data_IF_042765975610
#
_entry.id   IF_042765975610
#
_cell.length_a   1.000
_cell.length_b   1.000
_cell.length_c   1.000
_cell.angle_alpha   90.00
_cell.angle_beta   90.00
_cell.angle_gamma   90.00
#
_symmetry.space_group_name_H-M   'P 1'
#
loop_
_entity.id
_entity.type
_entity.pdbx_description
1 polymer ?
#
# COMPACT_ATOMS: atom_id res chain seq x y z
N UNK A 1 14.36 -36.92 36.81
CA UNK A 1 12.75 -36.76 36.22
C UNK A 1 12.75 -34.87 35.39
N UNK A 2 12.85 -34.94 34.76
CA UNK A 2 12.96 -33.63 33.76
C UNK A 2 11.51 -33.33 33.02
N UNK A 3 10.95 -31.81 33.57
CA UNK A 3 10.22 -31.47 33.32
C UNK A 3 10.25 -30.76 32.17
N UNK A 4 9.97 -31.13 30.32
CA UNK A 4 10.19 -30.68 29.78
C UNK A 4 9.04 -29.28 29.54
N UNK A 5 9.27 -27.97 29.45
CA UNK A 5 9.03 -26.91 29.13
C UNK A 5 8.70 -26.59 27.28
N UNK A 6 7.78 -26.97 26.75
CA UNK A 6 7.64 -26.37 25.71
C UNK A 6 6.68 -25.14 25.65
N UNK A 7 8.50 -24.57 25.18
CA UNK A 7 7.18 -23.08 24.76
C UNK A 7 7.16 -23.00 23.03
N UNK A 8 5.74 -22.94 22.62
CA UNK A 8 5.59 -22.67 21.67
C UNK A 8 5.55 -21.23 20.94
N UNK A 9 6.52 -21.12 19.71
CA UNK A 9 6.66 -19.84 19.76
C UNK A 9 5.70 -19.61 18.46
N UNK A 10 5.21 -18.53 19.28
CA UNK A 10 4.26 -17.36 18.11
C UNK A 10 4.93 -17.11 17.22
N UNK A 11 5.52 -17.58 15.96
CA UNK A 11 6.10 -16.70 14.88
C UNK A 11 4.82 -16.20 13.98
N UNK A 12 4.20 -15.23 14.54
CA UNK A 12 3.68 -14.23 13.66
C UNK A 12 4.40 -12.80 13.55
N UNK A 13 5.52 -12.52 12.95
CA UNK A 13 6.38 -11.77 12.61
C UNK A 13 6.01 -11.15 11.09
N UNK A 14 5.23 -10.22 11.13
CA UNK A 14 4.50 -9.57 9.86
C UNK A 14 5.83 -8.75 9.88
N UNK A 15 6.94 -8.99 9.10
CA UNK A 15 7.95 -7.96 9.48
C UNK A 15 7.65 -6.93 8.35
N UNK A 16 7.33 -5.58 8.99
CA UNK A 16 6.95 -4.96 7.90
C UNK A 16 8.36 -3.93 7.42
N UNK A 17 8.65 -4.47 6.27
CA UNK A 17 9.96 -3.83 5.43
C UNK A 17 10.01 -2.98 5.92
N UNK A 18 10.66 -2.26 6.53
CA UNK A 18 10.73 -0.60 6.49
C UNK A 18 11.30 -0.09 5.22
N UNK A 19 10.51 0.44 4.72
CA UNK A 19 10.82 1.48 3.33
C UNK A 19 11.97 2.31 3.78
N UNK A 20 12.79 2.68 2.93
CA UNK A 20 13.68 3.67 2.45
C UNK A 20 13.21 5.17 2.75
N UNK A 21 13.31 6.00 3.20
CA UNK A 21 12.91 7.30 2.78
C UNK A 21 12.71 7.78 1.29
N UNK A 22 11.21 8.39 1.35
CA UNK A 22 11.14 8.01 -0.10
C UNK A 22 11.51 9.62 -0.93
N UNK A 23 11.93 9.03 -1.82
CA UNK A 23 12.37 10.25 -2.97
C UNK A 23 11.38 10.89 -3.85
N UNK A 24 11.17 12.40 -4.01
CA UNK A 24 9.89 13.29 -4.41
C UNK A 24 10.39 13.03 -6.10
N UNK A 25 9.10 13.11 -6.84
CA UNK A 25 8.99 12.78 -8.03
C UNK A 25 9.44 11.21 -8.38
N UNK A 26 10.01 10.24 -7.47
CA UNK A 26 10.56 8.88 -7.71
C UNK A 26 9.06 7.85 -7.77
N UNK A 27 8.09 7.12 -8.83
CA UNK A 27 7.55 6.22 -8.76
C UNK A 27 7.78 5.22 -7.70
N UNK A 28 6.28 5.09 -6.93
CA UNK A 28 6.17 3.70 -5.86
C UNK A 28 4.43 3.13 -6.35
N UNK A 29 4.28 1.79 -5.65
CA UNK A 29 3.16 1.54 -5.51
C UNK A 29 2.58 1.27 -4.38
N UNK A 30 0.74 2.03 -4.39
CA UNK A 30 0.26 1.80 -3.54
C UNK A 30 -0.20 0.22 -3.81
N UNK A 31 -0.50 -0.58 -2.64
CA UNK A 31 -0.80 -1.88 -2.65
C UNK A 31 -2.15 -1.83 -1.97
N UNK A 32 -3.13 -1.94 -2.92
CA UNK A 32 -4.30 -2.81 -1.99
C UNK A 32 -4.88 -4.07 -2.25
N UNK A 33 -5.76 -5.00 -2.02
CA UNK A 33 -6.47 -6.33 -1.87
C UNK A 33 -7.70 -5.95 -2.48
N UNK A 34 -8.55 -6.91 -2.97
CA UNK A 34 -9.63 -6.85 -3.49
C UNK A 34 -10.87 -7.58 -2.79
N UNK A 35 -9.72 -8.40 -2.03
CA UNK A 35 -10.63 -9.52 -0.81
C UNK A 35 -9.77 -9.53 0.66
N UNK A 36 -10.50 -9.36 1.39
CA UNK A 36 -9.90 -10.03 2.93
C UNK A 36 -8.59 -11.04 3.11
N UNK A 37 -8.55 -12.72 1.61
CA UNK A 37 -7.51 -13.10 2.22
C UNK A 37 -6.54 -12.82 1.40
N UNK A 38 -6.53 -11.43 0.74
CA UNK A 38 -5.17 -10.60 0.60
C UNK A 38 -4.49 -11.66 -0.95
N UNK A 39 -5.43 -12.23 -1.87
CA UNK A 39 -4.86 -13.33 -2.70
C UNK A 39 -5.65 -12.41 -4.24
N UNK A 40 -5.82 -11.01 -4.67
CA UNK A 40 -6.26 -10.23 -5.18
C UNK A 40 -5.12 -9.06 -5.53
N UNK A 41 -4.19 -8.43 -5.32
CA UNK A 41 -4.06 -7.51 -5.33
C UNK A 41 -3.85 -6.37 -6.00
N UNK A 42 -4.11 -5.28 -6.04
CA UNK A 42 -4.43 -4.30 -6.55
C UNK A 42 -3.06 -3.43 -6.55
N UNK A 43 -2.96 -2.61 -7.50
CA UNK A 43 -1.17 -2.06 -7.92
C UNK A 43 -1.72 -0.88 -8.42
N UNK A 44 -2.02 0.45 -7.73
CA UNK A 44 -1.75 1.48 -8.58
C UNK A 44 -0.29 2.66 -8.45
N UNK A 45 -0.03 3.37 -9.49
CA UNK A 45 1.52 3.74 -9.34
C UNK A 45 0.89 5.25 -9.07
N UNK A 46 1.94 5.50 -8.30
CA UNK A 46 1.81 6.74 -7.34
C UNK A 46 3.11 7.10 -7.38
N UNK A 47 3.16 8.85 -7.53
CA UNK A 47 4.58 9.70 -6.96
C UNK A 47 4.61 10.51 -5.68
N UNK A 48 5.73 9.96 -4.92
CA UNK A 48 5.76 11.08 -3.53
C UNK A 48 5.89 12.25 -3.95
N UNK A 49 5.41 13.09 -2.95
CA UNK A 49 5.28 14.77 -3.86
C UNK A 49 5.97 15.16 -2.08
N UNK A 50 5.96 15.00 -1.29
CA UNK A 50 6.86 14.84 0.15
C UNK A 50 6.18 14.92 1.76
N UNK A 51 6.63 15.46 2.46
CA UNK A 51 6.05 14.97 3.71
C UNK A 51 5.39 16.35 4.46
N UNK A 52 4.25 16.20 5.26
CA UNK A 52 3.47 17.35 5.95
C UNK A 52 3.60 18.55 5.29
N UNK A 53 3.20 18.56 3.83
CA UNK A 53 3.16 19.02 2.83
C UNK A 53 1.45 20.15 2.70
N UNK A 54 1.30 19.77 3.91
CA UNK A 54 -0.28 20.82 4.66
C UNK A 54 -0.09 21.62 5.52
N UNK A 55 1.30 21.25 6.79
CA UNK A 55 1.48 22.16 7.81
C UNK A 55 0.38 22.01 8.70
N UNK A 56 -0.12 21.11 8.58
CA UNK A 56 -1.56 21.39 9.92
C UNK A 56 -1.27 19.94 10.64
N UNK A 57 -0.13 18.77 10.75
CA UNK A 57 -0.52 17.69 10.64
C UNK A 57 0.15 17.39 12.32
N UNK A 58 -0.44 16.55 13.20
CA UNK A 58 -0.18 16.23 14.24
C UNK A 58 1.09 15.09 14.64
N UNK A 59 1.09 14.59 13.50
CA UNK A 59 1.82 13.54 13.33
C UNK A 59 2.31 13.53 11.64
N UNK A 60 3.75 12.90 11.84
CA UNK A 60 4.37 12.66 10.32
C UNK A 60 3.31 11.53 9.26
N UNK A 61 3.35 12.74 7.91
CA UNK A 61 2.10 12.15 6.84
C UNK A 61 3.16 12.06 5.43
N UNK A 62 3.31 11.21 4.94
CA UNK A 62 3.80 10.99 3.27
C UNK A 62 2.73 10.99 2.21
N UNK A 63 2.73 12.14 1.19
CA UNK A 63 1.46 12.58 0.78
C UNK A 63 2.15 11.88 -0.55
N UNK A 64 1.30 10.63 -1.31
CA UNK A 64 1.42 10.64 -2.99
C UNK A 64 0.52 10.69 -3.45
N UNK A 65 0.71 11.43 -4.90
CA UNK A 65 -0.19 11.74 -5.98
C UNK A 65 -0.34 10.58 -7.14
N UNK A 66 -1.61 10.17 -7.46
CA UNK A 66 -1.79 9.48 -8.67
C UNK A 66 -1.20 9.69 -9.94
N UNK A 67 -0.38 8.94 -10.56
CA UNK A 67 -0.09 9.27 -12.07
C UNK A 67 -0.86 9.97 -12.91
N UNK A 68 -1.97 9.67 -12.71
CA UNK A 68 -3.30 10.17 -13.59
C UNK A 68 -3.35 11.55 -13.64
N UNK A 69 -3.70 11.77 -11.99
CA UNK A 69 -3.66 13.31 -11.66
C UNK A 69 -2.53 14.07 -11.86
N UNK A 70 -1.13 13.29 -12.03
CA UNK A 70 -0.01 14.00 -11.97
C UNK A 70 0.30 14.36 -13.71
N UNK A 71 0.11 13.40 -14.51
CA UNK A 71 0.35 13.67 -15.91
C UNK A 71 -1.05 14.63 -16.74
N UNK A 72 -2.17 15.24 -15.69
CA UNK A 72 -2.67 15.55 -16.21
C UNK A 72 -2.86 17.26 -15.67
N UNK A 73 -2.38 17.35 -14.29
CA UNK A 73 -2.27 18.82 -13.65
C UNK A 73 -1.28 19.17 -13.39
N UNK A 74 0.21 18.34 -13.48
CA UNK A 74 1.52 18.30 -12.62
C UNK A 74 1.57 18.33 -11.24
N UNK A 75 2.27 18.85 -10.52
CA UNK A 75 2.95 18.46 -8.76
C UNK A 75 1.67 19.00 -8.21
N UNK A 76 1.22 18.15 -7.47
CA UNK A 76 -0.08 19.00 -6.75
C UNK A 76 -0.46 20.09 -5.83
N UNK A 77 1.43 20.46 -5.57
CA UNK A 77 2.07 21.57 -4.54
C UNK A 77 2.09 22.92 -5.49
N UNK A 78 2.36 22.24 -6.92
CA UNK A 78 2.83 23.66 -7.95
C UNK A 78 1.31 23.99 -8.18
N UNK A 79 0.21 23.14 -8.45
CA UNK A 79 -0.92 23.10 -9.33
C UNK A 79 -1.74 24.28 -8.62
N UNK A 80 -2.08 25.23 -9.60
CA UNK A 80 -3.29 26.15 -9.10
C UNK A 80 -4.91 25.61 -8.86
N UNK A 81 -4.75 24.64 -8.98
CA UNK A 81 -6.49 23.53 -9.39
C UNK A 81 -6.09 22.24 -8.61
N UNK A 82 -5.46 22.32 -7.27
CA UNK A 82 -5.31 21.44 -6.24
C UNK A 82 -6.06 20.27 -5.96
N UNK A 83 -7.43 21.04 -5.98
CA UNK A 83 -8.74 20.31 -5.73
C UNK A 83 -9.22 19.35 -6.88
N UNK A 84 -8.51 19.29 -8.48
CA UNK A 84 -9.11 18.36 -9.41
C UNK A 84 -7.60 16.62 -8.98
N UNK A 85 -6.36 16.87 -8.53
CA UNK A 85 -5.62 16.64 -7.99
C UNK A 85 -6.03 15.39 -7.02
N UNK A 86 -6.20 13.68 -7.24
CA UNK A 86 -6.17 13.17 -6.31
C UNK A 86 -4.69 12.72 -5.04
N UNK A 87 -4.93 13.39 -4.03
CA UNK A 87 -3.42 13.31 -3.49
C UNK A 87 -3.69 12.55 -2.17
N UNK A 88 -3.39 11.56 -1.80
CA UNK A 88 -3.34 10.49 -0.60
C UNK A 88 -2.33 10.53 0.46
N UNK A 89 -2.60 10.76 1.93
CA UNK A 89 -1.98 10.94 2.85
C UNK A 89 -1.87 9.79 3.34
N UNK A 90 -0.41 9.08 3.89
CA UNK A 90 0.03 7.77 4.07
C UNK A 90 0.60 7.66 5.92
N UNK A 91 0.25 7.37 6.40
CA UNK A 91 0.81 6.89 7.70
C UNK A 91 2.50 6.72 7.81
N UNK A 92 3.41 7.27 8.71
CA UNK A 92 4.89 6.72 8.78
C UNK A 92 4.27 5.07 9.15
N UNK A 93 3.60 5.07 10.01
CA UNK A 93 3.25 3.09 10.31
C UNK A 93 2.58 2.53 9.18
N UNK A 94 2.06 2.95 8.34
CA UNK A 94 1.83 2.27 6.72
C UNK A 94 2.70 2.15 5.27
N UNK A 95 3.65 3.18 5.93
CA UNK A 95 4.40 2.88 4.78
C UNK A 95 5.62 1.50 5.10
N UNK A 96 5.91 1.04 3.23
CA UNK A 96 5.90 -0.29 3.73
C UNK A 96 4.72 -1.59 3.49
N UNK A 97 3.83 -1.17 4.12
CA UNK A 97 2.46 -2.04 4.10
C UNK A 97 1.75 -1.66 2.70
N UNK A 98 1.39 -0.53 2.87
CA UNK A 98 0.35 -0.16 1.51
C UNK A 98 1.13 0.79 0.39
N UNK A 99 2.55 1.37 0.38
CA UNK A 99 3.13 1.99 -0.67
C UNK A 99 4.46 1.33 -0.41
N UNK A 100 5.04 0.35 -1.76
CA UNK A 100 5.82 -0.48 -1.73
C UNK A 100 6.79 0.55 -2.64
N UNK A 101 8.12 0.03 -3.03
CA UNK A 101 9.27 0.30 -3.76
C UNK A 101 8.40 -1.02 -5.30
N UNK A 102 9.00 -0.75 -6.50
CA UNK A 102 9.17 -1.40 -7.07
C UNK A 102 9.69 -2.63 -7.22
N UNK A 103 11.07 -2.72 -6.89
CA UNK A 103 11.93 -4.02 -6.19
C UNK A 103 11.10 -5.22 -5.49
N UNK A 104 10.08 -4.59 -4.65
CA UNK A 104 8.66 -5.46 -3.93
C UNK A 104 8.20 -6.05 -4.60
N UNK A 105 7.53 -5.39 -5.84
CA UNK A 105 6.12 -6.19 -6.74
C UNK A 105 6.58 -7.52 -6.84
N UNK A 106 8.03 -7.97 -7.46
CA UNK A 106 7.72 -9.78 -7.11
C UNK A 106 7.13 -10.77 -6.31
N UNK A 107 8.11 -9.86 -5.03
CA UNK A 107 7.88 -10.87 -4.03
C UNK A 107 6.27 -10.59 -3.41
N UNK A 108 5.70 -9.60 -3.67
CA UNK A 108 4.03 -9.56 -3.62
C UNK A 108 2.96 -10.53 -4.21
N UNK A 109 3.76 -10.19 -5.54
CA UNK A 109 3.14 -11.28 -6.68
C UNK A 109 2.87 -12.64 -6.28
N UNK A 110 4.31 -13.32 -6.14
CA UNK A 110 4.48 -14.50 -5.57
C UNK A 110 3.85 -14.93 -4.30
N UNK A 111 3.52 -14.30 -3.52
CA UNK A 111 3.11 -14.46 -2.23
C UNK A 111 1.50 -14.51 -1.86
N UNK A 112 0.95 -13.50 -3.30
CA UNK A 112 -0.63 -13.78 -3.35
C UNK A 112 -0.67 -14.79 -4.29
N UNK A 113 -0.01 -15.20 -5.32
CA UNK A 113 -0.25 -16.58 -6.04
C UNK A 113 0.24 -17.69 -5.14
N UNK A 114 0.81 -17.89 -3.78
CA UNK A 114 1.01 -18.74 -3.27
C UNK A 114 -0.42 -18.80 -2.75
N UNK A 115 -0.94 -18.01 -2.06
CA UNK A 115 -2.36 -17.94 -0.99
C UNK A 115 -3.43 -17.99 -2.22
N UNK A 116 -3.39 -17.51 -3.49
CA UNK A 116 -4.40 -17.82 -4.01
C UNK A 116 -4.71 -19.70 -4.41
N UNK A 117 -3.59 -20.21 -4.91
CA UNK A 117 -3.40 -21.72 -5.09
C UNK A 117 -3.74 -22.50 -4.19
N UNK A 118 -3.47 -22.04 -2.22
CA UNK A 118 -3.83 -22.96 -1.10
C UNK A 118 -5.30 -22.62 -1.34
N UNK A 119 -5.95 -21.66 -1.76
CA UNK A 119 -7.08 -21.43 -1.58
C UNK A 119 -8.17 -21.65 -2.62
N UNK A 120 -7.73 -22.67 -3.85
CA UNK A 120 -8.21 -23.29 -4.93
C UNK A 120 -8.74 -21.84 -6.18
N UNK A 121 -7.84 -21.08 -6.13
CA UNK A 121 -7.92 -19.70 -6.79
C UNK A 121 -9.45 -18.84 -6.86
N UNK A 122 -9.75 -18.69 -5.07
CA UNK A 122 -10.98 -18.10 -4.84
C UNK A 122 -11.43 -16.65 -5.56
N UNK A 123 -12.96 -16.28 -6.37
CA UNK A 123 -13.47 -15.67 -6.83
C UNK A 123 -14.81 -14.44 -6.14
N UNK A 124 -14.05 -13.30 -6.90
CA UNK A 124 -14.77 -12.30 -5.97
C UNK A 124 -16.70 -12.57 -6.33
N UNK A 125 -17.39 -12.54 -5.19
CA UNK A 125 -18.91 -13.06 -5.53
C UNK A 125 -19.16 -11.69 -6.26
N UNK A 126 -20.17 -11.93 -7.43
CA UNK A 126 -20.88 -10.95 -8.06
C UNK A 126 -21.48 -10.47 -6.77
N UNK A 127 -21.60 -8.81 -7.11
CA UNK A 127 -22.47 -8.11 -5.93
C UNK A 127 -24.12 -8.09 -6.49
N UNK A 128 -24.62 -8.88 -5.48
CA UNK A 128 -26.41 -8.65 -5.80
C UNK A 128 -26.81 -7.58 -5.78
N UNK A 129 -27.09 -6.47 -6.07
CA UNK A 129 -27.33 -5.03 -6.05
C UNK A 129 -27.79 -4.25 -7.22
N UNK A 130 -28.92 -3.14 -7.12
CA UNK A 130 -29.24 -2.01 -7.87
C UNK A 130 -27.89 -1.29 -7.41
N UNK A 131 -26.86 -0.71 -8.11
CA UNK A 131 -26.32 0.62 -7.87
C UNK A 131 -27.15 1.37 -7.09
N UNK A 132 -27.14 1.45 -5.65
CA UNK A 132 -27.35 3.00 -5.30
C UNK A 132 -26.59 4.53 -5.77
#
# INVERSE_FOLDING_TARGET
MNCANEKVSDNNNVMCKKMNEPEVGKIYYYLTYANPEFTMPGLNPVLYVGKNIFGDEQEDKYYYQDTPSFTRFGLATESSNSSECFVQAISVNEQGNSVIEQHQLPSIINDTIERAEKLGFPKLKVCKGNWQ
#
